data_IF_740309959672
#
_entry.id   IF_740309959672
#
_cell.length_a   1.000
_cell.length_b   1.000
_cell.length_c   1.000
_cell.angle_alpha   90.00
_cell.angle_beta   90.00
_cell.angle_gamma   90.00
#
_symmetry.space_group_name_H-M   'P 1'
#
loop_
_entity.id
_entity.type
_entity.pdbx_description
1 polymer ?
#
# COMPACT_ATOMS: atom_id res chain seq x y z
N UNK A 1 10.36 -16.53 -30.43
CA UNK A 1 10.64 -15.79 -29.58
C UNK A 1 12.00 -15.01 -29.20
N UNK A 2 12.22 -13.44 -28.96
CA UNK A 2 13.13 -12.41 -28.83
C UNK A 2 13.07 -11.93 -27.26
N UNK A 3 14.55 -12.27 -26.39
CA UNK A 3 14.66 -11.45 -25.39
C UNK A 3 14.76 -10.02 -25.87
N UNK A 4 13.67 -9.26 -25.49
CA UNK A 4 14.16 -7.93 -25.65
C UNK A 4 14.23 -6.78 -25.03
N UNK A 5 13.88 -7.33 -23.62
CA UNK A 5 14.41 -6.43 -22.98
C UNK A 5 14.60 -7.30 -21.02
N UNK A 6 15.67 -6.54 -20.46
CA UNK A 6 16.33 -7.21 -19.03
C UNK A 6 16.19 -6.12 -18.49
N UNK A 7 15.44 -5.43 -16.75
CA UNK A 7 15.73 -4.81 -15.60
C UNK A 7 16.19 -5.82 -14.79
N UNK A 8 17.19 -4.81 -14.23
CA UNK A 8 17.76 -6.01 -13.24
C UNK A 8 17.26 -6.70 -12.40
N UNK A 9 15.68 -6.67 -12.13
CA UNK A 9 15.16 -7.69 -11.57
C UNK A 9 13.74 -8.35 -12.05
N UNK A 10 13.85 -8.02 -13.39
CA UNK A 10 12.94 -8.18 -14.46
C UNK A 10 13.32 -8.63 -15.74
N UNK A 11 12.24 -9.68 -15.89
CA UNK A 11 12.55 -10.79 -17.17
C UNK A 11 11.31 -10.88 -18.14
N UNK A 12 11.41 -10.16 -19.44
CA UNK A 12 9.77 -10.58 -20.64
C UNK A 12 10.78 -10.51 -21.70
N UNK A 13 10.28 -11.90 -22.28
CA UNK A 13 9.63 -12.45 -23.57
C UNK A 13 8.60 -11.82 -24.37
N UNK A 14 8.72 -11.22 -25.21
CA UNK A 14 8.43 -10.34 -26.38
C UNK A 14 8.30 -10.72 -27.67
N UNK A 15 7.26 -10.79 -28.41
CA UNK A 15 7.39 -10.81 -29.93
C UNK A 15 6.49 -9.46 -30.14
N UNK A 16 7.22 -8.35 -30.41
CA UNK A 16 6.99 -7.47 -31.11
C UNK A 16 6.45 -7.16 -32.58
N UNK A 17 5.35 -6.71 -32.64
CA UNK A 17 5.11 -6.19 -33.95
C UNK A 17 4.31 -4.70 -34.40
N UNK A 18 5.74 -4.06 -33.91
CA UNK A 18 5.93 -2.40 -33.58
C UNK A 18 6.80 -1.98 -34.99
N UNK A 19 6.19 -0.84 -35.40
CA UNK A 19 6.37 0.27 -36.49
C UNK A 19 6.73 1.40 -35.60
N UNK A 20 7.99 1.77 -35.92
CA UNK A 20 8.53 2.89 -35.09
C UNK A 20 8.21 4.16 -36.52
N UNK A 21 8.26 5.43 -36.44
CA UNK A 21 8.23 6.22 -37.25
C UNK A 21 9.49 7.42 -36.55
N UNK A 22 10.66 7.71 -36.89
CA UNK A 22 11.35 8.93 -36.42
C UNK A 22 11.25 9.99 -37.74
N UNK A 23 10.50 11.10 -37.51
CA UNK A 23 10.58 12.65 -37.70
C UNK A 23 10.56 14.02 -36.91
N UNK A 24 11.93 14.42 -37.96
CA UNK A 24 11.63 16.24 -37.08
C UNK A 24 11.69 16.13 -35.52
N UNK A 25 12.44 14.90 -34.85
CA UNK A 25 12.21 15.06 -32.95
C UNK A 25 11.23 14.32 -32.57
N UNK A 26 10.43 13.51 -33.32
CA UNK A 26 9.13 12.70 -32.63
C UNK A 26 9.68 11.28 -33.31
N UNK A 27 9.13 10.65 -31.77
CA UNK A 27 9.49 9.29 -32.43
C UNK A 27 7.68 8.79 -32.12
N UNK A 28 7.22 8.24 -33.32
CA UNK A 28 6.06 7.39 -33.01
C UNK A 28 5.83 5.87 -33.28
N UNK A 29 5.78 5.52 -32.51
CA UNK A 29 5.61 4.18 -32.23
C UNK A 29 4.10 3.45 -31.96
N UNK A 30 3.86 2.37 -33.33
CA UNK A 30 2.45 1.77 -33.11
C UNK A 30 2.01 0.79 -33.68
N UNK A 31 1.77 -0.50 -33.15
CA UNK A 31 1.43 -1.90 -33.48
C UNK A 31 0.91 -2.93 -32.02
N UNK A 32 1.70 -3.81 -32.62
CA UNK A 32 1.03 -5.13 -31.23
C UNK A 32 2.47 -5.44 -30.66
N UNK A 33 2.40 -5.73 -29.29
CA UNK A 33 3.18 -6.28 -28.32
C UNK A 33 2.72 -7.62 -28.20
N UNK A 34 2.43 -8.83 -28.34
CA UNK A 34 2.13 -10.08 -27.51
C UNK A 34 3.77 -10.12 -26.55
N UNK A 35 3.18 -10.52 -25.40
CA UNK A 35 4.20 -11.07 -24.49
C UNK A 35 3.37 -12.28 -23.95
N UNK A 36 3.88 -13.40 -24.36
CA UNK A 36 3.74 -14.70 -24.51
C UNK A 36 4.02 -15.51 -22.64
N UNK A 37 5.33 -14.75 -22.82
CA UNK A 37 5.91 -14.98 -21.30
C UNK A 37 6.53 -13.88 -20.59
N UNK A 38 6.23 -13.70 -19.07
CA UNK A 38 6.87 -12.35 -18.59
C UNK A 38 7.26 -13.15 -16.70
N UNK A 39 8.39 -12.47 -16.34
CA UNK A 39 8.38 -12.78 -14.70
C UNK A 39 8.33 -11.42 -14.27
N UNK A 40 7.37 -10.70 -13.50
CA UNK A 40 7.69 -9.28 -12.67
C UNK A 40 7.55 -9.76 -11.49
N UNK A 41 8.89 -9.54 -10.80
CA UNK A 41 8.99 -9.01 -9.22
C UNK A 41 8.97 -7.91 -8.71
N UNK A 42 8.59 -7.20 -8.17
CA UNK A 42 8.58 -6.18 -7.16
C UNK A 42 8.57 -6.36 -5.56
N UNK A 43 10.18 -5.86 -5.14
CA UNK A 43 10.11 -6.78 -4.02
C UNK A 43 10.76 -5.17 -3.13
N UNK A 44 10.60 -4.01 -3.61
CA UNK A 44 10.94 -2.57 -3.27
C UNK A 44 10.14 -1.86 -4.76
N UNK A 45 9.70 -0.86 -3.87
CA UNK A 45 9.03 0.21 -4.84
C UNK A 45 10.57 0.81 -4.72
N UNK A 46 11.46 1.07 -6.16
CA UNK A 46 12.76 1.58 -6.50
C UNK A 46 12.74 2.80 -5.68
N UNK A 47 13.80 2.78 -4.75
CA UNK A 47 14.05 3.82 -3.68
C UNK A 47 14.21 5.37 -4.62
N UNK A 48 14.15 5.62 -5.66
CA UNK A 48 14.94 6.34 -6.86
C UNK A 48 13.27 6.79 -7.19
N UNK A 49 12.31 6.58 -6.86
CA UNK A 49 10.49 7.05 -7.85
C UNK A 49 10.94 8.36 -6.78
N UNK A 50 11.20 9.29 -6.78
CA UNK A 50 11.11 10.71 -6.55
C UNK A 50 10.52 11.31 -8.08
N UNK A 51 9.58 11.54 -8.17
CA UNK A 51 9.28 12.73 -8.68
C UNK A 51 9.97 14.12 -8.86
N UNK A 52 10.24 14.52 -9.43
CA UNK A 52 11.21 15.63 -9.36
C UNK A 52 10.37 16.95 -8.59
N UNK A 53 10.33 17.11 -7.34
CA UNK A 53 9.98 17.97 -6.48
C UNK A 53 10.20 19.19 -7.75
N UNK A 54 9.29 20.08 -8.07
CA UNK A 54 8.99 21.29 -8.58
C UNK A 54 9.89 22.42 -8.29
N UNK A 55 10.68 22.47 -7.53
CA UNK A 55 11.84 23.41 -6.40
C UNK A 55 13.24 22.70 -6.82
N UNK A 56 13.66 22.15 -7.90
CA UNK A 56 14.61 21.87 -8.39
C UNK A 56 15.31 23.18 -8.76
N UNK A 57 15.85 24.46 -8.20
CA UNK A 57 16.66 25.47 -8.51
C UNK A 57 18.09 25.04 -8.50
N UNK A 58 18.61 24.73 -9.97
CA UNK A 58 20.32 24.23 -10.19
C UNK A 58 20.92 25.98 -10.22
N UNK A 59 20.98 25.74 -9.14
CA UNK A 59 22.02 26.93 -9.06
C UNK A 59 23.40 26.78 -9.51
N UNK A 60 23.69 26.24 -10.79
CA UNK A 60 25.02 26.30 -11.66
C UNK A 60 25.38 28.09 -11.73
N UNK A 61 27.20 28.26 -10.65
CA UNK A 61 27.51 29.38 -10.54
C UNK A 61 28.52 28.84 -12.81
N UNK A 62 28.46 29.67 -13.15
CA UNK A 62 29.05 29.23 -14.68
C UNK A 62 28.79 28.98 -16.03
N UNK A 63 28.49 29.84 -16.71
CA UNK A 63 27.58 30.04 -17.78
C UNK A 63 28.81 28.82 -18.87
N UNK A 64 28.25 27.66 -19.29
CA UNK A 64 28.57 27.63 -20.88
C UNK A 64 27.28 26.56 -20.91
N UNK A 65 27.09 27.25 -22.30
CA UNK A 65 26.00 26.24 -22.84
C UNK A 65 25.31 25.15 -22.94
N UNK A 66 24.17 25.28 -22.60
CA UNK A 66 22.77 24.20 -22.18
C UNK A 66 22.32 24.25 -23.67
N UNK A 67 23.71 23.26 -24.70
CA UNK A 67 22.99 22.23 -25.93
C UNK A 67 21.79 22.07 -25.12
N UNK A 68 20.20 22.87 -25.51
CA UNK A 68 18.99 21.91 -26.06
C UNK A 68 19.49 20.71 -26.46
N UNK A 69 19.37 19.77 -25.85
CA UNK A 69 18.93 18.25 -26.54
C UNK A 69 17.25 18.67 -27.04
N UNK A 70 17.56 17.79 -28.15
CA UNK A 70 16.03 18.02 -28.96
C UNK A 70 15.23 17.17 -28.06
N UNK A 71 14.00 17.74 -27.47
CA UNK A 71 13.53 17.00 -26.68
C UNK A 71 12.49 16.32 -27.81
N UNK A 72 13.18 15.11 -27.64
CA UNK A 72 12.44 14.07 -28.65
C UNK A 72 11.13 13.41 -28.43
N UNK A 73 10.26 13.68 -28.94
CA UNK A 73 8.60 13.15 -28.17
C UNK A 73 8.04 11.83 -28.95
N UNK A 74 7.84 11.02 -27.52
CA UNK A 74 7.80 10.15 -27.36
C UNK A 74 5.85 9.81 -28.06
N UNK A 75 5.21 9.48 -29.11
CA UNK A 75 4.09 9.31 -29.46
C UNK A 75 3.40 8.06 -29.66
N UNK A 76 2.12 7.54 -29.66
CA UNK A 76 1.20 6.13 -30.74
C UNK A 76 0.89 5.62 -30.26
N UNK A 77 0.00 4.28 -30.41
CA UNK A 77 -0.35 3.65 -29.97
C UNK A 77 -0.45 2.19 -29.93
N UNK A 78 0.48 1.20 -28.62
CA UNK A 78 0.63 0.25 -28.50
C UNK A 78 -0.68 -0.68 -28.42
N UNK A 79 -1.00 -1.72 -28.95
CA UNK A 79 -1.82 -3.00 -28.57
C UNK A 79 -0.64 -3.66 -27.55
N UNK A 80 -0.91 -4.43 -26.55
CA UNK A 80 -0.29 -5.36 -25.65
C UNK A 80 -1.30 -6.38 -25.06
N UNK A 81 -0.49 -7.53 -25.59
CA UNK A 81 -1.41 -8.86 -25.33
C UNK A 81 -0.40 -9.62 -24.72
N UNK A 82 -1.02 -10.06 -23.30
CA UNK A 82 -0.83 -10.67 -22.26
C UNK A 82 -1.13 -12.30 -22.41
N UNK A 83 0.28 -13.15 -23.03
CA UNK A 83 -0.19 -14.49 -23.03
C UNK A 83 -0.71 -15.30 -21.54
N UNK A 84 -0.19 -16.70 -21.61
CA UNK A 84 -0.63 -17.44 -20.09
C UNK A 84 0.59 -17.20 -19.29
N UNK A 85 1.61 -17.41 -19.95
CA UNK A 85 2.84 -17.94 -18.65
C UNK A 85 3.55 -16.06 -18.31
N UNK A 86 2.33 -15.38 -17.94
CA UNK A 86 2.82 -13.75 -17.83
C UNK A 86 2.62 -13.87 -16.11
N UNK A 87 3.90 -13.94 -15.31
CA UNK A 87 3.64 -13.92 -13.72
C UNK A 87 4.09 -12.59 -12.90
N UNK A 88 3.51 -12.59 -11.87
CA UNK A 88 3.81 -11.16 -10.48
C UNK A 88 3.49 -11.53 -9.26
N UNK A 89 4.84 -11.10 -8.73
CA UNK A 89 4.83 -11.32 -7.62
C UNK A 89 5.07 -10.09 -6.99
N UNK A 90 4.46 -9.23 -6.15
CA UNK A 90 4.56 -8.50 -5.46
C UNK A 90 3.87 -7.66 -4.39
N UNK A 91 4.44 -6.96 -3.17
CA UNK A 91 3.51 -6.40 -2.62
C UNK A 91 2.24 -7.43 -1.95
N UNK A 92 2.93 -8.57 -1.51
CA UNK A 92 2.07 -9.90 -1.03
C UNK A 92 0.80 -10.27 -2.00
N UNK A 93 1.38 -9.87 -3.53
CA UNK A 93 0.28 -10.89 -4.88
C UNK A 93 1.36 -11.67 -5.27
N UNK A 94 1.19 -12.86 -5.68
CA UNK A 94 1.63 -13.92 -6.72
C UNK A 94 0.48 -14.45 -7.48
N UNK A 95 0.33 -13.95 -7.94
CA UNK A 95 -0.79 -14.24 -9.60
C UNK A 95 0.04 -14.23 -10.62
N UNK A 96 -1.07 -15.20 -11.65
CA UNK A 96 -0.86 -14.78 -13.38
C UNK A 96 -1.34 -14.19 -13.31
N UNK A 97 -1.24 -13.12 -14.74
CA UNK A 97 -1.98 -12.08 -15.57
C UNK A 97 -2.00 -12.95 -16.63
N UNK A 98 -3.38 -12.01 -17.23
CA UNK A 98 -4.09 -12.33 -18.82
C UNK A 98 -4.78 -10.75 -18.99
N UNK A 99 -5.06 -10.95 -20.31
CA UNK A 99 -5.72 -9.50 -20.64
C UNK A 99 -5.31 -9.00 -21.50
N UNK A 100 -5.47 -8.03 -21.67
CA UNK A 100 -5.05 -7.12 -23.22
C UNK A 100 -5.00 -5.81 -22.89
N UNK A 101 -4.02 -4.51 -23.50
CA UNK A 101 -4.49 -3.14 -23.01
C UNK A 101 -3.60 -2.40 -24.31
N UNK A 102 -5.00 -1.69 -24.90
CA UNK A 102 -4.11 -0.61 -25.62
C UNK A 102 -3.23 0.60 -24.90
N UNK A 103 -2.36 0.86 -25.18
CA UNK A 103 -1.40 2.10 -24.40
C UNK A 103 -1.43 3.12 -25.38
N UNK A 104 -1.61 4.05 -24.94
CA UNK A 104 -1.73 5.37 -25.96
C UNK A 104 -1.05 6.45 -25.46
N UNK A 105 0.11 6.90 -25.88
CA UNK A 105 1.04 8.10 -25.64
C UNK A 105 0.62 9.36 -26.41
N UNK A 106 -0.69 10.40 -26.33
CA UNK A 106 -0.90 11.33 -27.01
C UNK A 106 0.19 12.28 -27.17
N UNK A 107 0.42 13.18 -28.13
CA UNK A 107 1.20 14.42 -28.39
C UNK A 107 1.20 15.56 -26.92
N UNK A 108 2.24 16.36 -26.90
CA UNK A 108 2.28 17.53 -25.96
C UNK A 108 2.13 17.10 -24.65
N UNK A 109 3.15 16.28 -24.12
CA UNK A 109 3.39 15.66 -23.38
C UNK A 109 2.55 15.39 -22.13
N UNK A 110 1.43 15.34 -22.71
CA UNK A 110 0.28 14.19 -22.09
C UNK A 110 0.52 12.86 -21.05
N UNK A 111 0.43 12.60 -20.42
CA UNK A 111 0.75 11.04 -19.85
C UNK A 111 -0.09 10.53 -20.49
N UNK A 112 0.48 9.28 -20.58
CA UNK A 112 0.63 8.21 -21.22
C UNK A 112 -1.61 7.53 -20.91
N UNK A 113 -2.29 7.17 -21.59
CA UNK A 113 -3.58 6.44 -21.84
C UNK A 113 -3.46 4.98 -21.32
N UNK A 114 -4.17 4.02 -20.76
CA UNK A 114 -4.89 2.90 -21.42
C UNK A 114 -5.94 2.44 -21.41
N UNK A 115 -6.31 1.72 -22.40
CA UNK A 115 -7.78 1.53 -22.43
C UNK A 115 -7.54 -0.92 -22.61
N UNK A 116 -8.33 -1.38 -22.00
CA UNK A 116 -8.79 -2.68 -21.64
C UNK A 116 -8.41 -3.24 -20.46
N UNK A 117 -8.44 -4.71 -20.39
CA UNK A 117 -8.85 -5.13 -19.12
C UNK A 117 -7.10 -6.02 -18.97
N UNK A 118 -7.28 -6.22 -17.92
CA UNK A 118 -6.24 -7.32 -16.81
C UNK A 118 -6.57 -8.12 -15.67
N UNK A 119 -6.88 -9.52 -15.71
CA UNK A 119 -7.29 -10.30 -14.42
C UNK A 119 -6.08 -11.11 -14.29
N UNK A 120 -6.36 -11.40 -12.66
CA UNK A 120 -5.78 -11.70 -11.81
C UNK A 120 -5.99 -13.56 -12.30
N UNK A 121 -5.41 -14.81 -12.37
CA UNK A 121 -5.68 -15.84 -12.36
C UNK A 121 -4.53 -16.97 -11.07
N UNK A 122 -5.28 -17.97 -10.70
CA UNK A 122 -4.50 -18.88 -9.54
C UNK A 122 -3.75 -17.66 -8.83
N UNK A 123 -4.37 -16.86 -8.41
CA UNK A 123 -3.59 -15.76 -7.70
C UNK A 123 -4.36 -15.82 -6.25
N UNK A 124 -2.69 -15.34 -5.43
CA UNK A 124 -2.88 -15.46 -3.78
C UNK A 124 -2.12 -14.48 -3.38
N UNK A 125 -3.08 -13.27 -2.16
CA UNK A 125 -2.55 -12.09 -1.64
C UNK A 125 -2.22 -12.63 -0.20
N UNK A 126 -1.17 -12.27 0.20
CA UNK A 126 -0.73 -12.25 1.81
C UNK A 126 -0.36 -11.18 2.55
N UNK A 127 -1.00 -10.96 3.44
CA UNK A 127 -1.02 -9.53 4.06
C UNK A 127 -1.47 -10.38 5.89
N UNK A 128 -1.27 -9.38 6.73
CA UNK A 128 -0.89 -9.93 8.07
C UNK A 128 -0.56 -11.18 8.68
N UNK A 129 -0.08 -11.89 8.07
CA UNK A 129 0.32 -13.36 8.14
C UNK A 129 -0.33 -13.89 7.43
N UNK A 130 -1.81 -13.74 7.40
CA UNK A 130 -2.54 -14.57 6.67
C UNK A 130 -2.37 -14.64 4.72
N UNK A 131 -2.94 -15.39 4.49
CA UNK A 131 -2.76 -15.97 2.98
C UNK A 131 -4.89 -16.09 2.89
N UNK A 132 -4.99 -15.59 1.42
CA UNK A 132 -6.43 -15.07 0.68
C UNK A 132 -6.29 -15.53 -0.79
N UNK A 133 -7.11 -16.42 -1.35
CA UNK A 133 -6.83 -16.82 -2.29
C UNK A 133 -8.36 -15.94 -3.17
N UNK A 134 -7.33 -15.49 -4.24
CA UNK A 134 -8.12 -14.26 -4.97
C UNK A 134 -8.77 -15.14 -6.09
N UNK A 135 -10.48 -14.85 -5.77
CA UNK A 135 -11.38 -15.57 -6.56
C UNK A 135 -11.96 -14.78 -7.93
N UNK A 136 -11.44 -13.51 -7.57
CA UNK A 136 -11.19 -12.44 -8.93
C UNK A 136 -10.53 -11.34 -8.54
N UNK A 137 -9.88 -10.89 -9.26
CA UNK A 137 -9.14 -9.99 -9.72
C UNK A 137 -8.87 -8.82 -10.90
N UNK A 138 -9.95 -8.31 -11.00
CA UNK A 138 -10.01 -7.42 -12.49
C UNK A 138 -9.39 -5.81 -12.26
N UNK A 139 -8.76 -5.91 -13.15
CA UNK A 139 -8.00 -3.95 -13.80
C UNK A 139 -8.53 -3.87 -15.34
N UNK A 140 -9.94 -2.21 -14.45
CA UNK A 140 -9.99 -2.15 -15.90
C UNK A 140 -9.40 -0.58 -16.32
N UNK A 141 -8.94 -0.55 -17.81
CA UNK A 141 -8.07 0.77 -17.77
C UNK A 141 -8.94 1.27 -18.68
N UNK A 142 -9.14 2.60 -18.44
CA UNK A 142 -10.15 3.35 -19.34
C UNK A 142 -9.66 5.13 -19.59
N UNK A 143 -8.57 5.29 -19.24
CA UNK A 143 -7.84 6.60 -18.85
C UNK A 143 -6.69 6.78 -18.38
N UNK A 144 -6.38 7.19 -17.55
CA UNK A 144 -4.44 7.13 -16.88
C UNK A 144 -4.56 5.99 -16.44
N UNK A 145 -2.69 5.86 -17.12
CA UNK A 145 -2.59 4.19 -16.74
C UNK A 145 -2.15 3.79 -15.41
N UNK A 146 -1.82 4.79 -14.60
CA UNK A 146 -1.43 4.69 -13.38
C UNK A 146 -2.88 4.70 -12.57
N UNK A 147 -4.11 4.95 -13.31
CA UNK A 147 -5.57 4.77 -12.47
C UNK A 147 -6.34 3.53 -12.61
N UNK A 148 -6.51 2.58 -12.83
CA UNK A 148 -7.52 1.68 -13.41
C UNK A 148 -8.31 1.53 -12.22
N UNK A 149 -9.55 0.99 -12.76
CA UNK A 149 -10.74 0.38 -11.81
C UNK A 149 -10.28 -1.32 -11.21
N UNK A 150 -10.83 -1.20 -9.98
CA UNK A 150 -10.53 -2.39 -9.65
C UNK A 150 -11.86 -2.90 -9.23
N UNK A 151 -11.75 -4.43 -9.00
CA UNK A 151 -13.20 -5.31 -8.96
C UNK A 151 -12.59 -6.44 -8.35
N UNK A 152 -12.36 -6.80 -7.49
CA UNK A 152 -11.72 -8.04 -6.46
C UNK A 152 -12.25 -8.57 -5.61
N UNK A 153 -11.97 -9.54 -5.35
CA UNK A 153 -12.98 -10.43 -4.53
C UNK A 153 -11.84 -12.06 -4.29
N UNK A 154 -11.28 -11.47 -2.59
CA UNK A 154 -10.12 -12.56 -1.95
C UNK A 154 -10.69 -13.15 -0.89
N UNK A 155 -11.17 -14.42 -0.61
CA UNK A 155 -11.62 -15.07 0.70
C UNK A 155 -10.49 -16.22 1.00
N UNK A 156 -10.87 -16.45 1.97
CA UNK A 156 -10.39 -17.71 3.02
C UNK A 156 -11.20 -18.55 3.85
N UNK A 157 -10.75 -19.80 3.69
CA UNK A 157 -11.77 -20.96 3.86
C UNK A 157 -11.37 -21.17 5.48
N UNK A 158 -12.25 -21.33 6.60
CA UNK A 158 -11.73 -21.47 8.03
C UNK A 158 -12.24 -22.25 8.70
N UNK A 159 -11.92 -23.06 9.33
CA UNK A 159 -13.08 -24.60 10.44
C UNK A 159 -13.06 -23.66 11.69
N UNK A 160 -13.88 -23.77 12.34
CA UNK A 160 -14.56 -23.11 13.82
C UNK A 160 -15.22 -23.78 14.41
N UNK A 161 -15.25 -24.50 15.36
CA UNK A 161 -16.31 -25.29 15.94
C UNK A 161 -16.74 -26.66 15.19
N UNK A 162 -16.03 -26.45 14.01
CA UNK A 162 -17.20 -27.77 13.07
C UNK A 162 -17.70 -27.68 12.07
N UNK A 163 -17.59 -26.34 11.90
CA UNK A 163 -18.28 -25.22 10.39
C UNK A 163 -17.33 -24.98 9.82
N UNK A 164 -17.54 -24.59 8.37
CA UNK A 164 -16.41 -23.60 7.32
C UNK A 164 -17.05 -22.61 7.47
N UNK A 165 -16.48 -21.58 7.35
CA UNK A 165 -16.18 -20.06 7.24
C UNK A 165 -15.40 -19.56 6.00
N UNK A 166 -16.17 -19.27 4.99
CA UNK A 166 -15.57 -18.15 4.17
C UNK A 166 -15.63 -16.74 4.83
N UNK A 167 -14.65 -16.20 4.87
CA UNK A 167 -14.21 -14.74 5.28
C UNK A 167 -13.23 -14.01 4.24
N UNK A 168 -14.02 -12.99 3.76
CA UNK A 168 -13.44 -12.22 2.55
C UNK A 168 -13.39 -10.55 2.82
N UNK A 169 -12.73 -10.51 1.79
CA UNK A 169 -12.20 -8.52 1.57
C UNK A 169 -12.54 -8.60 -0.39
N UNK A 170 -13.64 -7.58 -0.63
CA UNK A 170 -14.21 -7.34 -1.63
C UNK A 170 -13.51 -5.72 -1.89
N UNK A 171 -12.68 -5.52 -2.92
CA UNK A 171 -11.86 -4.06 -3.09
C UNK A 171 -12.81 -3.44 -4.55
N UNK A 172 -13.30 -2.45 -4.66
CA UNK A 172 -13.79 -1.71 -5.76
C UNK A 172 -13.48 -0.35 -5.87
N UNK A 173 -13.47 0.31 -6.94
CA UNK A 173 -13.30 1.35 -7.57
C UNK A 173 -12.19 1.51 -7.90
N UNK A 174 -11.46 3.33 -8.04
CA UNK A 174 -10.09 3.39 -8.70
C UNK A 174 -9.32 2.91 -8.24
N UNK A 175 -7.73 2.82 -9.03
CA UNK A 175 -7.16 2.44 -7.66
C UNK A 175 -6.64 3.73 -6.32
N UNK A 176 -7.00 4.68 -6.52
CA UNK A 176 -6.47 5.56 -5.97
C UNK A 176 -7.23 6.30 -5.00
N UNK A 177 -8.65 5.46 -4.77
CA UNK A 177 -9.74 5.70 -4.17
C UNK A 177 -10.38 4.66 -3.81
N UNK A 178 -9.73 3.27 -3.30
CA UNK A 178 -10.27 2.20 -3.43
C UNK A 178 -11.45 2.19 -2.16
N UNK A 179 -12.84 1.66 -2.58
CA UNK A 179 -13.51 1.23 -1.63
C UNK A 179 -13.45 -0.21 -1.05
N UNK A 180 -12.99 -0.52 0.24
CA UNK A 180 -12.37 -1.96 0.88
C UNK A 180 -13.70 -2.03 1.97
N UNK A 181 -14.63 -3.58 1.84
CA UNK A 181 -15.43 -4.28 2.19
C UNK A 181 -15.37 -5.82 2.68
N UNK A 182 -16.05 -5.52 4.52
CA UNK A 182 -15.30 -7.10 4.68
C UNK A 182 -16.57 -7.95 4.31
N UNK A 183 -16.55 -9.51 4.45
CA UNK A 183 -18.06 -10.41 4.08
C UNK A 183 -17.43 -11.50 4.92
N UNK A 184 -18.19 -12.31 5.67
CA UNK A 184 -18.64 -13.68 5.85
C UNK A 184 -19.43 -14.49 5.00
N UNK A 185 -19.51 -15.92 5.03
CA UNK A 185 -20.47 -16.80 4.79
C UNK A 185 -20.10 -17.89 5.57
N UNK A 186 -21.01 -18.46 6.42
CA UNK A 186 -22.09 -17.54 7.06
C UNK A 186 -22.90 -16.09 6.97
N UNK A 187 -23.88 -15.38 6.43
CA UNK A 187 -23.12 -13.76 6.62
C UNK A 187 -23.40 -13.26 8.31
N UNK A 188 -22.60 -12.55 8.51
CA UNK A 188 -22.66 -12.17 10.09
C UNK A 188 -21.92 -10.74 9.48
N UNK A 189 -21.86 -10.21 11.13
CA UNK A 189 -21.15 -8.54 11.17
C UNK A 189 -19.44 -8.12 10.33
N UNK A 190 -19.32 -7.45 9.49
CA UNK A 190 -18.20 -7.13 9.23
C UNK A 190 -17.08 -7.31 10.09
N UNK A 191 -17.51 -6.56 11.46
CA UNK A 191 -16.37 -6.86 12.22
C UNK A 191 -15.91 -8.36 13.24
N UNK A 192 -17.15 -9.12 13.03
CA UNK A 192 -16.88 -10.82 13.01
C UNK A 192 -16.21 -11.46 11.58
N UNK A 193 -16.22 -11.04 10.70
CA UNK A 193 -15.77 -11.31 9.73
C UNK A 193 -14.48 -10.66 9.68
N UNK A 194 -14.08 -9.80 9.80
CA UNK A 194 -12.55 -9.26 9.99
C UNK A 194 -12.06 -10.05 10.85
N UNK A 195 -12.38 -10.51 12.22
CA UNK A 195 -12.19 -10.83 13.33
C UNK A 195 -11.68 -12.49 12.74
N UNK A 196 -12.52 -13.35 12.01
CA UNK A 196 -11.96 -14.39 11.59
C UNK A 196 -11.16 -14.31 10.21
N UNK A 197 -10.97 -13.39 9.39
CA UNK A 197 -9.61 -12.91 8.78
C UNK A 197 -8.63 -12.70 9.33
N UNK A 198 -8.42 -12.27 10.74
CA UNK A 198 -7.25 -12.11 10.90
C UNK A 198 -6.69 -13.26 12.18
N UNK A 199 -7.85 -13.22 13.11
CA UNK A 199 -7.53 -14.22 14.15
C UNK A 199 -8.28 -15.19 14.43
N UNK A 200 -8.98 -16.23 13.22
CA UNK A 200 -9.27 -17.40 13.02
C UNK A 200 -10.73 -17.57 13.88
N UNK A 201 -10.86 -16.39 14.46
CA UNK A 201 -12.74 -16.58 15.61
C UNK A 201 -13.22 -15.42 15.11
N UNK A 202 -14.52 -15.32 16.33
CA UNK A 202 -15.27 -14.44 16.02
C UNK A 202 -15.20 -13.03 17.41
N UNK A 203 -15.73 -11.50 17.13
CA UNK A 203 -15.07 -11.25 18.38
C UNK A 203 -15.59 -11.57 19.60
N UNK A 204 -16.90 -12.30 19.67
CA UNK A 204 -17.18 -13.10 20.81
C UNK A 204 -16.52 -14.12 21.34
N UNK A 205 -15.60 -14.45 20.80
CA UNK A 205 -14.80 -15.88 21.34
C UNK A 205 -13.44 -15.05 22.09
N UNK A 206 -13.13 -13.73 21.59
CA UNK A 206 -12.08 -12.64 22.01
C UNK A 206 -12.44 -11.73 24.04
N UNK A 207 -13.38 -11.79 24.25
CA UNK A 207 -14.64 -11.45 25.42
C UNK A 207 -15.63 -11.86 25.55
N UNK A 208 -15.91 -12.86 26.54
CA UNK A 208 -17.74 -12.91 27.03
C UNK A 208 -17.95 -11.71 27.55
N UNK A 209 -18.75 -10.61 27.32
CA UNK A 209 -19.84 -9.55 28.28
C UNK A 209 -18.97 -8.35 27.78
N UNK A 210 -18.21 -7.92 27.01
CA UNK A 210 -17.55 -6.70 26.32
C UNK A 210 -18.65 -5.81 25.50
N UNK A 211 -19.11 -4.56 25.38
CA UNK A 211 -19.39 -3.68 24.03
C UNK A 211 -19.27 -3.95 23.18
N UNK A 212 -19.75 -4.49 22.40
CA UNK A 212 -19.78 -4.70 20.64
C UNK A 212 -18.75 -3.64 20.09
N UNK A 213 -19.15 -1.95 20.25
CA UNK A 213 -18.50 -0.94 19.80
C UNK A 213 -17.13 -1.01 20.49
N UNK A 214 -16.87 -1.01 21.33
CA UNK A 214 -15.15 -1.00 22.58
C UNK A 214 -14.03 -1.99 21.58
N UNK A 215 -15.32 -3.44 21.43
CA UNK A 215 -14.45 -4.51 20.59
C UNK A 215 -13.80 -4.25 19.22
N UNK A 216 -14.58 -3.55 18.46
CA UNK A 216 -14.69 -3.28 17.35
C UNK A 216 -13.57 -2.02 17.02
N UNK A 217 -13.32 -1.43 18.39
CA UNK A 217 -12.40 -0.17 17.88
C UNK A 217 -10.61 -0.80 18.31
N UNK A 218 -10.85 -1.75 19.79
CA UNK A 218 -9.63 -2.19 20.03
C UNK A 218 -9.15 -3.44 19.15
N UNK A 219 -9.98 -4.14 17.87
CA UNK A 219 -9.34 -5.09 17.09
C UNK A 219 -9.10 -4.04 16.04
N UNK A 220 -9.82 -3.14 15.62
CA UNK A 220 -9.30 -2.47 14.39
C UNK A 220 -7.76 -1.41 14.80
N UNK A 221 -7.93 -1.30 16.41
CA UNK A 221 -6.37 -0.59 16.80
C UNK A 221 -5.34 -1.68 16.80
N UNK A 222 -5.84 -3.10 16.89
CA UNK A 222 -4.96 -4.54 16.86
C UNK A 222 -4.27 -4.64 15.75
N UNK A 223 -4.99 -4.63 14.45
CA UNK A 223 -4.84 -4.88 13.40
C UNK A 223 -4.04 -3.53 12.74
N UNK A 224 -4.04 -2.51 13.08
CA UNK A 224 -3.34 -1.41 12.75
C UNK A 224 -2.55 -1.32 13.02
N UNK A 225 -1.76 -2.07 14.37
CA UNK A 225 -0.38 -2.52 14.77
C UNK A 225 0.02 -3.22 13.50
N UNK A 226 -0.86 -4.76 13.27
CA UNK A 226 -0.35 -5.51 12.19
C UNK A 226 -0.51 -5.39 10.47
N UNK A 227 -0.75 -3.88 10.40
CA UNK A 227 -0.63 -3.53 9.01
C UNK A 227 0.55 -2.84 8.70
N UNK A 228 1.31 -3.80 7.64
CA UNK A 228 2.92 -3.37 6.86
C UNK A 228 2.90 -1.82 7.17
N UNK A 229 2.34 -0.94 6.76
CA UNK A 229 2.35 0.33 6.63
C UNK A 229 2.56 1.13 7.69
N UNK A 230 2.29 0.75 8.97
CA UNK A 230 3.06 0.70 10.87
C UNK A 230 4.50 0.66 10.73
N UNK A 231 4.70 -0.89 10.13
CA UNK A 231 5.70 -1.42 10.30
C UNK A 231 6.76 -0.59 9.67
N UNK A 232 6.33 -0.07 8.49
CA UNK A 232 7.09 0.37 7.18
C UNK A 232 7.51 1.91 7.54
N UNK A 233 6.86 2.37 8.45
CA UNK A 233 6.54 3.91 8.45
C UNK A 233 7.84 4.03 9.90
N UNK A 234 7.75 2.60 11.13
CA UNK A 234 8.59 2.81 11.98
C UNK A 234 9.86 2.36 11.53
N UNK A 235 10.10 1.69 10.48
CA UNK A 235 11.17 0.97 9.80
C UNK A 235 12.02 2.68 9.00
N UNK A 236 11.28 3.24 8.01
CA UNK A 236 11.67 4.74 7.14
C UNK A 236 11.76 5.64 8.19
N UNK A 237 10.95 5.56 9.37
CA UNK A 237 10.94 7.03 10.16
C UNK A 237 11.89 6.88 11.48
N UNK A 238 12.32 5.67 11.39
CA UNK A 238 13.41 5.38 12.69
C UNK A 238 12.37 5.16 14.01
N UNK A 239 11.12 5.17 14.15
CA UNK A 239 10.36 5.33 15.51
C UNK A 239 10.47 3.98 15.36
N UNK A 240 10.55 3.57 16.94
CA UNK A 240 10.02 2.82 18.36
C UNK A 240 8.59 2.63 18.21
N UNK A 241 7.93 3.31 17.87
CA UNK A 241 5.96 3.16 18.28
C UNK A 241 5.53 3.87 17.38
N UNK A 242 4.69 3.21 16.82
CA UNK A 242 3.73 3.53 15.81
C UNK A 242 2.22 3.02 15.54
N UNK A 243 1.13 3.55 16.31
CA UNK A 243 -0.05 2.65 17.04
C UNK A 243 -1.90 3.84 16.42
N UNK A 244 -2.49 2.95 16.47
CA UNK A 244 -3.65 4.02 16.84
C UNK A 244 -4.26 3.47 18.34
N UNK A 245 -4.65 4.37 18.88
CA UNK A 245 -4.98 4.36 20.55
C UNK A 245 -7.11 5.14 20.30
N UNK A 246 -7.14 5.02 21.29
CA UNK A 246 -8.39 4.95 21.79
C UNK A 246 -9.71 4.28 22.30
N UNK A 247 -10.80 4.34 22.36
CA UNK A 247 -12.07 3.72 23.02
C UNK A 247 -12.78 3.89 21.44
N UNK A 248 -12.60 4.59 20.60
CA UNK A 248 -13.60 4.69 18.96
C UNK A 248 -14.15 6.27 19.37
N UNK A 249 -14.64 6.60 18.20
CA UNK A 249 -15.44 8.06 18.22
C UNK A 249 -14.41 9.16 18.23
N UNK A 250 -15.01 10.26 18.82
CA UNK A 250 -13.53 11.56 19.22
C UNK A 250 -12.29 11.12 20.13
N UNK A 251 -12.65 9.90 20.59
CA UNK A 251 -11.14 9.59 21.00
C UNK A 251 -10.03 9.06 20.63
N UNK A 252 -10.23 8.90 19.81
CA UNK A 252 -9.42 8.01 18.33
C UNK A 252 -7.96 8.96 18.44
N UNK A 253 -6.79 8.35 18.32
CA UNK A 253 -5.68 9.20 18.41
C UNK A 253 -4.73 8.05 17.20
N UNK A 254 -3.81 8.85 16.49
CA UNK A 254 -2.76 8.72 15.82
C UNK A 254 -1.55 8.77 16.91
N UNK A 255 -0.93 7.97 17.26
CA UNK A 255 0.74 7.76 18.32
C UNK A 255 1.65 7.40 17.75
N UNK A 256 2.50 8.04 17.64
CA UNK A 256 4.31 8.26 17.08
C UNK A 256 5.14 8.63 18.48
N UNK A 257 6.06 7.42 18.60
CA UNK A 257 6.75 7.18 19.45
C UNK A 257 8.48 7.42 19.50
N UNK A 258 9.56 7.66 19.75
CA UNK A 258 10.66 7.21 19.55
C UNK A 258 11.42 7.65 20.74
N UNK A 259 12.82 6.35 21.10
CA UNK A 259 13.59 6.90 22.02
C UNK A 259 14.97 7.05 21.74
N UNK A 260 15.14 8.55 22.38
CA UNK A 260 16.61 8.85 22.31
C UNK A 260 17.28 8.41 23.77
N UNK A 261 18.32 7.54 22.90
CA UNK A 261 19.48 7.19 23.72
C UNK A 261 18.90 5.94 24.71
N UNK A 262 19.21 5.87 26.10
CA UNK A 262 18.81 5.43 27.06
C UNK A 262 17.35 5.82 27.55
N UNK A 263 17.43 7.25 27.92
CA UNK A 263 16.70 7.70 29.19
C UNK A 263 15.68 8.38 28.66
N UNK A 264 15.64 9.10 27.53
CA UNK A 264 14.94 9.96 26.75
C UNK A 264 13.56 8.96 25.86
N UNK A 265 12.24 9.55 25.82
CA UNK A 265 11.43 8.89 25.49
C UNK A 265 10.50 9.90 25.01
N UNK A 266 10.48 10.14 23.57
CA UNK A 266 9.11 11.29 23.03
C UNK A 266 8.28 10.47 22.32
N UNK A 267 7.20 10.78 22.52
CA UNK A 267 5.57 10.80 22.37
C UNK A 267 4.76 11.78 21.87
N UNK A 268 4.09 11.72 20.29
CA UNK A 268 3.31 12.33 20.13
C UNK A 268 1.78 12.04 19.33
N UNK A 269 0.96 11.96 19.80
CA UNK A 269 -0.57 11.83 20.14
C UNK A 269 -1.25 12.73 19.27
N UNK A 270 -1.87 12.68 18.34
CA UNK A 270 -2.38 13.46 17.10
C UNK A 270 -4.03 12.80 17.04
N UNK A 271 -5.13 13.36 17.48
CA UNK A 271 -6.64 13.21 17.74
C UNK A 271 -6.86 13.55 16.20
N UNK A 272 -7.51 12.23 15.38
CA UNK A 272 -8.12 12.22 14.15
C UNK A 272 -8.94 12.74 13.94
N UNK A 273 -10.38 12.88 15.13
CA UNK A 273 -11.49 14.15 14.97
C UNK A 273 -11.52 15.28 15.93
N UNK A 274 -10.79 15.38 17.12
CA UNK A 274 -11.01 16.90 17.40
C UNK A 274 -9.51 17.11 17.25
N UNK A 275 -8.58 16.82 16.19
CA UNK A 275 -7.40 17.32 15.64
C UNK A 275 -6.51 17.98 16.72
N UNK A 276 -6.37 17.78 18.03
CA UNK A 276 -6.05 17.82 19.23
C UNK A 276 -4.14 17.14 19.26
N UNK A 277 -3.05 17.88 19.20
CA UNK A 277 -2.20 16.74 18.84
C UNK A 277 -1.71 17.26 20.96
N UNK A 278 -1.13 16.04 21.12
CA UNK A 278 -0.58 16.38 22.56
C UNK A 278 1.04 15.58 22.20
N UNK A 279 2.06 16.41 22.86
CA UNK A 279 3.84 16.13 23.12
C UNK A 279 3.51 15.47 24.73
N UNK A 280 3.78 14.59 24.67
CA UNK A 280 4.47 13.68 25.81
C UNK A 280 5.98 13.26 25.42
N UNK A 281 6.87 13.67 26.47
CA UNK A 281 8.05 13.71 27.05
C UNK A 281 8.37 13.20 28.49
N UNK A 282 9.01 11.94 28.09
CA UNK A 282 9.58 11.24 29.82
C UNK A 282 10.63 11.03 29.58
N UNK A 283 11.10 11.36 30.75
CA UNK A 283 13.30 11.25 31.02
C UNK A 283 13.03 10.06 32.30
N UNK A 284 13.99 9.50 32.22
CA UNK A 284 14.25 8.65 33.08
C UNK A 284 15.51 9.33 33.79
N UNK A 285 15.36 9.76 35.15
CA UNK A 285 16.18 9.97 36.01
C UNK A 285 17.27 8.81 36.69
N UNK A 286 16.55 7.76 37.02
CA UNK A 286 17.61 6.60 37.79
C UNK A 286 16.89 6.37 38.67
N UNK A 287 17.04 5.08 39.88
CA UNK A 287 16.70 4.47 40.77
C UNK A 287 15.29 4.72 40.67
N UNK A 288 14.20 4.42 39.62
CA UNK A 288 13.21 3.94 39.24
C UNK A 288 12.06 5.73 39.26
N UNK A 289 13.11 6.52 39.52
CA UNK A 289 12.23 8.18 39.14
C UNK A 289 12.43 8.05 37.49
N UNK A 290 11.06 9.04 37.11
CA UNK A 290 11.19 9.60 35.50
C UNK A 290 10.31 10.45 35.61
N UNK A 291 10.99 11.92 34.84
CA UNK A 291 9.81 12.65 34.96
C UNK A 291 9.27 12.75 33.60
N UNK A 292 8.01 13.12 33.57
CA UNK A 292 6.63 13.49 32.26
C UNK A 292 6.70 14.77 32.39
N UNK A 293 6.68 14.95 31.14
CA UNK A 293 6.12 16.92 30.37
C UNK A 293 5.06 16.29 29.41
N UNK A 294 4.07 16.59 29.46
CA UNK A 294 2.46 16.96 28.58
C UNK A 294 2.31 18.18 28.48
N UNK A 295 2.53 17.98 26.73
CA UNK A 295 1.27 19.21 26.33
C UNK A 295 0.61 19.16 25.21
N UNK A 296 -0.46 19.57 25.41
CA UNK A 296 -1.35 19.50 24.70
C UNK A 296 -2.52 20.36 25.00
N UNK A 297 -4.02 20.58 24.68
CA UNK A 297 -4.61 21.43 25.39
C UNK A 297 -4.47 22.29 27.13
N UNK A 298 -3.87 21.10 28.03
CA UNK A 298 -3.45 21.56 29.26
C UNK A 298 -1.77 21.37 29.01
N UNK A 299 -0.62 21.79 29.72
CA UNK A 299 0.42 21.02 30.53
C UNK A 299 1.08 20.76 31.29
N UNK A 300 1.67 19.39 31.49
CA UNK A 300 1.47 18.93 32.90
C UNK A 300 2.73 18.48 32.86
N UNK A 301 3.27 18.79 34.24
CA UNK A 301 4.78 18.21 34.57
C UNK A 301 4.65 17.48 36.01
N UNK A 302 4.89 15.74 36.08
CA UNK A 302 4.59 14.90 36.69
C UNK A 302 6.18 14.13 37.09
N UNK A 303 6.14 13.75 38.40
CA UNK A 303 8.14 13.10 38.69
C UNK A 303 6.79 11.32 39.03
N UNK A 304 7.02 10.84 38.73
CA UNK A 304 6.92 9.35 38.52
C UNK A 304 8.02 8.42 39.10
N UNK A 305 7.26 7.62 40.30
CA UNK A 305 8.74 6.61 40.90
C UNK A 305 8.07 5.05 40.77
N UNK A 306 8.68 4.54 40.31
CA UNK A 306 8.26 3.44 39.78
C UNK A 306 8.92 2.13 40.34
N UNK A 307 8.92 1.14 41.43
CA UNK A 307 9.21 0.15 42.46
C UNK A 307 9.57 -1.36 41.48
N UNK A 308 10.15 -1.89 41.01
CA UNK A 308 10.39 -3.18 39.99
C UNK A 308 10.27 -3.81 41.62
N UNK A 309 9.56 -4.58 41.16
CA UNK A 309 8.99 -5.66 42.42
C UNK A 309 9.63 -7.38 41.37
#
# INVERSE_FOLDING_TARGET
>A
DFQALRFPDQTFYVSPDLRALVDGGRITVTGELSVPRAEIRLDQLPQNAWEPSEDLVVHEAGAARQRSRPQWELLGAVRVVLGDDVRFSGFGLDSWLAGELLLTKPPGGLPPVAQGQLRTRNARFKAAGKELEVERGLLIFSGPVDRPMLDVRAVRRISWEGEEITAGVLLSGPSDAIKTRVFAEPAMSEADALSFLVLDRPVSAVQPGGSAELSNTALAFGLLRVLPITQQLEQELGLDEVALEGSGGENTSLVAGKRIGRDLFIRYRYGLFNRIGTFLLRYRIGRGFSIEAGSGEQQSLELIYSLDR
#
